data_IF_961943615456
#
_entry.id   IF_961943615456
#
_cell.length_a   1.000
_cell.length_b   1.000
_cell.length_c   1.000
_cell.angle_alpha   90.00
_cell.angle_beta   90.00
_cell.angle_gamma   90.00
#
_symmetry.space_group_name_H-M   'P 1'
#
loop_
_entity.id
_entity.type
_entity.pdbx_description
1 polymer ?
#
# COMPACT_ATOMS: atom_id res chain seq x y z
N UNK A 1 8.67 -3.17 -11.45
CA UNK A 1 7.44 -2.96 -12.18
C UNK A 1 7.46 -3.10 -13.85
N UNK A 2 7.24 -3.71 -14.69
CA UNK A 2 7.65 -3.33 -16.08
C UNK A 2 6.02 -2.73 -16.74
N UNK A 3 5.98 -1.63 -17.56
CA UNK A 3 4.74 -1.47 -18.44
C UNK A 3 3.81 -2.56 -18.39
N UNK A 4 2.55 -2.17 -18.40
CA UNK A 4 1.35 -3.17 -19.12
C UNK A 4 1.56 -4.18 -17.52
N UNK A 5 2.38 -4.19 -16.83
CA UNK A 5 2.03 -5.90 -15.87
C UNK A 5 1.50 -5.28 -14.74
N UNK A 6 1.04 -6.08 -13.26
CA UNK A 6 0.30 -5.77 -12.51
C UNK A 6 1.48 -6.15 -11.49
N UNK A 7 1.90 -5.72 -10.27
CA UNK A 7 2.72 -6.24 -8.91
C UNK A 7 1.82 -5.90 -7.89
N UNK A 8 1.56 -7.13 -7.09
CA UNK A 8 1.11 -7.43 -5.41
C UNK A 8 1.97 -6.78 -4.57
N UNK A 9 2.14 -6.34 -3.80
CA UNK A 9 2.88 -5.95 -2.58
C UNK A 9 2.06 -5.97 -1.86
N UNK A 10 2.27 -6.56 -0.41
CA UNK A 10 2.00 -7.39 0.72
C UNK A 10 2.45 -7.07 1.63
N UNK A 11 1.64 -6.60 2.71
CA UNK A 11 2.14 -6.02 4.01
C UNK A 11 1.56 -6.45 5.50
N UNK A 12 2.58 -6.71 5.92
CA UNK A 12 1.98 -7.15 7.33
C UNK A 12 1.68 -6.20 8.25
N UNK A 13 0.21 -6.11 9.06
CA UNK A 13 -0.20 -5.00 9.54
C UNK A 13 -0.31 -5.94 11.35
N UNK A 14 0.17 -5.48 11.82
CA UNK A 14 0.47 -6.30 13.26
C UNK A 14 -0.05 -4.93 14.72
N UNK A 15 -1.04 -5.57 15.45
CA UNK A 15 -1.77 -4.48 15.97
C UNK A 15 -0.60 -4.90 17.53
N UNK A 16 0.33 -4.17 17.80
CA UNK A 16 0.94 -4.33 19.28
C UNK A 16 0.60 -3.47 20.73
N UNK A 17 -0.34 -3.36 20.31
CA UNK A 17 -1.33 -2.35 21.57
C UNK A 17 -1.59 -3.56 22.44
N UNK A 18 -2.48 -3.24 23.19
CA UNK A 18 -3.34 -3.85 24.16
C UNK A 18 -4.52 -3.75 24.34
N UNK A 19 -5.18 -3.24 23.28
CA UNK A 19 -6.60 -3.23 22.60
C UNK A 19 -6.72 -3.45 20.89
N UNK A 20 -8.23 -3.91 20.65
CA UNK A 20 -8.20 -3.85 19.42
C UNK A 20 -8.68 -2.80 19.42
N UNK A 21 -7.71 -2.92 17.61
CA UNK A 21 -8.41 -1.73 16.66
C UNK A 21 -9.33 -2.00 15.59
N UNK A 22 -10.32 -1.06 15.64
CA UNK A 22 -11.45 -1.93 14.42
C UNK A 22 -11.52 -0.88 13.13
N UNK A 23 -11.73 -0.86 12.47
CA UNK A 23 -12.42 0.11 11.30
C UNK A 23 -10.66 0.40 10.38
N UNK A 24 -9.72 -0.85 10.16
CA UNK A 24 -8.62 -0.24 10.10
C UNK A 24 -8.15 -0.12 8.32
N UNK A 25 -8.24 1.10 8.25
CA UNK A 25 -7.88 1.10 6.53
C UNK A 25 -6.39 1.58 6.08
N UNK A 26 -5.56 0.75 5.86
CA UNK A 26 -4.50 0.89 5.09
C UNK A 26 -4.56 1.71 3.57
N UNK A 27 -4.30 2.89 3.79
CA UNK A 27 -3.26 3.44 2.49
C UNK A 27 -2.18 3.32 1.91
N UNK A 28 -2.22 3.20 0.37
CA UNK A 28 -0.98 3.28 -0.31
C UNK A 28 -1.41 4.22 -1.61
N UNK A 29 -0.39 5.13 -1.33
CA UNK A 29 -0.06 5.84 -2.29
C UNK A 29 0.87 6.32 -3.19
N UNK A 30 1.05 7.39 -3.92
CA UNK A 30 2.30 7.47 -4.96
C UNK A 30 2.71 8.51 -4.06
N UNK A 31 4.10 8.99 -4.29
CA UNK A 31 4.73 10.35 -3.64
C UNK A 31 4.99 10.79 -4.87
N UNK A 32 4.70 12.18 -4.64
CA UNK A 32 4.76 12.90 -5.85
C UNK A 32 3.73 13.00 -6.81
N UNK A 33 3.81 13.21 -8.00
CA UNK A 33 3.13 13.26 -9.55
C UNK A 33 3.21 12.20 -10.35
N UNK A 34 2.66 10.66 -10.19
CA UNK A 34 3.40 9.99 -10.80
C UNK A 34 2.48 8.96 -12.06
N UNK A 35 2.91 9.07 -12.90
CA UNK A 35 1.61 8.98 -14.08
C UNK A 35 2.03 7.57 -14.68
N UNK A 36 1.24 6.76 -14.88
CA UNK A 36 0.86 5.67 -15.39
C UNK A 36 1.22 4.41 -14.60
N UNK A 37 0.44 4.82 -13.18
CA UNK A 37 0.61 3.85 -12.13
C UNK A 37 -0.62 3.92 -11.42
N UNK A 38 -1.36 2.84 -10.77
CA UNK A 38 -2.53 3.17 -10.78
C UNK A 38 -2.49 1.94 -9.14
N UNK A 39 -3.50 2.05 -8.37
CA UNK A 39 -3.22 1.26 -6.90
C UNK A 39 -4.62 0.58 -6.58
N UNK A 40 -4.79 -0.80 -6.84
CA UNK A 40 -6.17 -0.82 -5.77
C UNK A 40 -6.88 -0.28 -4.50
N UNK A 41 -7.84 -0.16 -4.88
CA UNK A 41 -8.95 0.16 -3.87
C UNK A 41 -8.88 -0.25 -2.57
N UNK A 42 -8.78 0.58 -1.72
CA UNK A 42 -8.37 0.55 -0.44
C UNK A 42 -9.76 -0.60 0.39
N UNK A 43 -8.98 -1.74 1.12
CA UNK A 43 -10.04 -2.31 1.90
C UNK A 43 -9.75 -2.29 3.29
N UNK A 44 -11.23 -2.12 3.65
CA UNK A 44 -11.51 -1.76 5.30
C UNK A 44 -11.11 -3.13 5.98
N UNK A 45 -10.34 -3.07 6.77
CA UNK A 45 -10.33 -4.33 7.92
C UNK A 45 -10.96 -4.11 9.41
N UNK A 46 -11.96 -5.17 9.57
CA UNK A 46 -13.01 -4.31 10.63
C UNK A 46 -12.25 -4.47 12.24
N UNK A 47 -11.80 -5.44 12.23
CA UNK A 47 -11.28 -5.76 13.50
C UNK A 47 -9.55 -6.42 13.24
N UNK A 48 -8.92 -5.72 14.46
CA UNK A 48 -7.37 -6.66 14.54
C UNK A 48 -7.59 -6.33 16.03
N UNK A 49 -6.96 -8.12 17.02
CA UNK A 49 -7.11 -8.30 17.83
C UNK A 49 -5.58 -7.87 18.29
N UNK A 50 -5.46 -7.36 19.43
CA UNK A 50 -3.60 -7.49 20.25
C UNK A 50 -3.41 -8.86 20.14
N UNK A 51 -2.17 -8.26 19.16
CA UNK A 51 -1.32 -9.50 19.02
C UNK A 51 -1.15 -10.17 17.49
N UNK A 52 -2.38 -9.64 17.25
CA UNK A 52 -2.79 -10.22 15.72
C UNK A 52 -1.96 -9.55 14.49
N UNK A 53 -1.50 -10.41 13.64
CA UNK A 53 -0.98 -9.79 12.57
C UNK A 53 -2.12 -10.38 11.21
N UNK A 54 -2.16 -9.46 10.41
CA UNK A 54 -2.52 -9.38 9.18
C UNK A 54 -2.04 -9.06 8.14
N UNK A 55 -2.01 -9.98 7.13
CA UNK A 55 -1.70 -10.04 5.79
C UNK A 55 -2.57 -8.76 4.85
N UNK A 56 -1.92 -7.78 4.16
CA UNK A 56 -3.00 -6.70 3.36
C UNK A 56 -2.19 -6.66 2.00
N UNK A 57 -3.11 -6.94 1.00
CA UNK A 57 -2.25 -7.43 -0.18
C UNK A 57 -2.98 -5.86 -1.12
N UNK A 58 -1.83 -5.11 -1.43
CA UNK A 58 -2.40 -4.07 -2.53
C UNK A 58 -1.85 -4.72 -3.57
N UNK A 59 -2.67 -4.29 -4.62
CA UNK A 59 -2.25 -4.46 -6.64
C UNK A 59 -1.88 -3.04 -6.91
N UNK A 60 -0.37 -3.16 -7.47
CA UNK A 60 0.22 -1.69 -8.49
C UNK A 60 -0.38 -2.22 -9.64
N UNK A 61 -0.68 -1.10 -10.32
CA UNK A 61 -0.86 -1.35 -11.94
C UNK A 61 -0.15 -0.65 -12.68
N UNK A 62 0.42 -0.69 -13.19
CA UNK A 62 1.36 0.11 -14.38
C UNK A 62 0.69 -0.25 -15.66
N UNK A 63 0.65 1.17 -16.06
CA UNK A 63 0.39 1.29 -17.82
C UNK A 63 1.26 1.12 -18.51
N UNK A 64 0.64 1.17 -19.59
CA UNK A 64 1.85 0.79 -21.18
C UNK A 64 3.04 1.62 -21.56
N UNK A 65 2.40 2.88 -21.14
CA UNK A 65 3.36 4.67 -21.19
C UNK A 65 4.29 4.43 -20.26
N UNK A 66 4.42 3.20 -18.84
CA UNK A 66 4.99 3.44 -18.20
C UNK A 66 6.45 3.63 -18.21
N UNK A 67 7.31 4.84 -17.92
CA UNK A 67 8.78 5.07 -18.32
C UNK A 67 9.74 4.02 -17.33
N UNK A 68 10.60 3.90 -17.92
CA UNK A 68 12.03 3.15 -16.88
C UNK A 68 12.35 4.86 -16.05
N UNK A 69 12.26 4.09 -14.64
CA UNK A 69 12.62 5.02 -13.47
C UNK A 69 12.23 4.09 -11.98
N UNK A 70 11.54 4.77 -11.21
CA UNK A 70 11.66 3.90 -9.87
C UNK A 70 9.95 5.48 -9.86
N UNK A 71 9.46 4.40 -8.61
CA UNK A 71 8.33 4.93 -7.84
C UNK A 71 7.79 4.66 -6.36
N UNK A 72 8.07 5.56 -6.01
CA UNK A 72 8.08 5.89 -4.03
C UNK A 72 6.58 5.72 -3.77
N UNK A 73 6.41 4.88 -2.80
CA UNK A 73 4.92 4.61 -2.48
C UNK A 73 5.18 5.34 -1.15
N UNK A 74 3.80 5.29 -0.43
CA UNK A 74 3.99 5.60 1.12
C UNK A 74 2.57 4.63 1.26
N UNK A 75 2.49 3.86 2.77
CA UNK A 75 1.67 3.25 3.20
C UNK A 75 1.43 4.31 4.56
N UNK A 76 -0.12 3.98 4.80
CA UNK A 76 -0.20 4.74 6.08
C UNK A 76 -1.45 3.37 6.52
N UNK A 77 -1.49 3.40 7.90
CA UNK A 77 -2.71 2.76 8.39
C UNK A 77 -3.45 4.05 9.07
N UNK A 78 -4.99 3.51 9.09
CA UNK A 78 -5.72 4.76 10.19
C UNK A 78 -6.86 3.44 10.37
N UNK A 79 -7.49 3.78 11.78
CA UNK A 79 -8.21 3.39 11.97
C UNK A 79 -9.69 4.04 12.36
N UNK A 80 -10.91 3.95 13.15
CA UNK A 80 -11.91 4.46 13.85
C UNK A 80 -11.27 6.33 14.35
N UNK A 81 -10.30 6.40 14.68
CA UNK A 81 -9.48 7.65 15.25
C UNK A 81 -9.00 8.46 14.68
N UNK A 82 -8.59 7.70 13.76
CA UNK A 82 -7.32 8.39 12.51
C UNK A 82 -6.01 7.32 12.76
N UNK A 83 -4.89 8.10 12.05
CA UNK A 83 -3.79 7.53 11.74
C UNK A 83 -3.59 7.21 12.65
N UNK A 84 -2.74 5.51 13.05
CA UNK A 84 -2.29 4.71 14.24
C UNK A 84 -1.21 4.25 14.18
N UNK A 85 -0.25 4.62 12.65
CA UNK A 85 1.01 4.63 12.79
C UNK A 85 1.58 5.34 11.54
N UNK A 86 2.96 5.78 11.82
CA UNK A 86 3.67 6.15 11.18
C UNK A 86 3.88 6.08 9.61
N UNK A 87 3.87 6.59 8.36
CA UNK A 87 3.87 6.31 7.21
C UNK A 87 5.02 5.83 6.53
N UNK A 88 5.11 4.73 5.70
CA UNK A 88 6.01 4.15 5.73
C UNK A 88 6.13 4.24 3.83
N UNK A 89 7.63 4.53 3.45
CA UNK A 89 7.83 4.09 2.03
C UNK A 89 8.34 3.35 1.62
N UNK A 90 8.32 2.74 0.07
CA UNK A 90 9.42 2.14 -0.35
C UNK A 90 9.01 2.49 -1.75
N UNK A 91 10.42 2.24 -2.17
CA UNK A 91 10.36 2.31 -3.88
C UNK A 91 10.30 1.25 -4.95
N UNK A 92 10.08 1.08 -5.76
CA UNK A 92 10.05 0.01 -6.71
C UNK A 92 10.45 0.52 -7.99
N UNK A 93 11.47 -0.23 -8.64
CA UNK A 93 11.93 0.26 -10.38
C UNK A 93 10.83 0.33 -11.44
N UNK A 94 11.24 0.89 -11.98
CA UNK A 94 10.03 0.94 -13.24
C UNK A 94 10.64 0.61 -14.73
N UNK A 95 10.08 0.10 -15.40
CA UNK A 95 11.22 -0.91 -16.65
C UNK A 95 10.08 -0.29 -17.81
N UNK A 96 10.31 0.42 -18.86
CA UNK A 96 9.13 0.24 -19.95
C UNK A 96 9.62 -1.26 -20.81
N UNK A 97 8.51 -1.80 -21.01
CA UNK A 97 8.45 -2.62 -21.61
C UNK A 97 7.82 -2.30 -22.97
N UNK A 98 8.98 -3.48 -24.08
CA UNK A 98 9.46 -3.31 -25.89
C UNK A 98 7.96 -4.04 -26.34
#
# INVERSE_FOLDING_TARGET
>A
INSGENCKVIFEIMNEGKKPVYDVVPVVETVGKVKHIGISPTVMIEEILPGEGIRYTATVYAGSKLKDGEVTFRVAVSDENGVICDSQEFTLPTQRAD
#
